data_IF_420943558622
#
_entry.id   IF_420943558622
#
_cell.length_a   1.000
_cell.length_b   1.000
_cell.length_c   1.000
_cell.angle_alpha   90.00
_cell.angle_beta   90.00
_cell.angle_gamma   90.00
#
_symmetry.space_group_name_H-M   'P 1'
#
loop_
_entity.id
_entity.type
_entity.pdbx_description
1 polymer ?
#
# COMPACT_ATOMS: atom_id res chain seq x y z
N UNK A 1 1.92 12.40 -10.21
CA UNK A 1 2.52 12.72 -9.32
C UNK A 1 3.31 11.52 -8.36
N UNK A 2 4.67 12.04 -7.91
CA UNK A 2 5.61 11.06 -8.01
C UNK A 2 5.60 11.12 -6.26
N UNK A 3 5.59 10.12 -5.58
CA UNK A 3 5.10 10.31 -4.19
C UNK A 3 5.39 9.03 -3.29
N UNK A 4 6.36 8.88 -2.07
CA UNK A 4 6.75 7.66 -1.51
C UNK A 4 5.25 7.04 -0.55
N UNK A 5 5.63 6.08 -1.28
CA UNK A 5 4.28 5.11 -0.60
C UNK A 5 4.38 4.03 0.34
N UNK A 6 3.90 3.96 1.42
CA UNK A 6 3.54 3.05 3.00
C UNK A 6 4.47 2.14 2.12
N UNK A 7 4.11 1.11 1.53
CA UNK A 7 4.86 -0.37 0.90
C UNK A 7 6.22 -0.31 0.77
N UNK A 8 6.65 1.17 0.53
CA UNK A 8 8.35 1.07 0.59
C UNK A 8 8.87 1.18 1.71
N UNK A 9 8.17 1.82 2.40
CA UNK A 9 8.60 2.39 4.04
C UNK A 9 9.80 1.50 5.03
N UNK A 10 9.32 0.27 4.85
CA UNK A 10 10.63 -1.13 5.64
C UNK A 10 11.79 -0.73 4.47
N UNK A 11 11.80 -0.75 3.19
CA UNK A 11 13.11 -0.41 2.69
C UNK A 11 13.86 1.07 3.05
N UNK A 12 13.06 2.12 2.75
CA UNK A 12 13.83 2.86 3.47
C UNK A 12 14.15 3.06 4.45
N UNK A 13 13.30 2.99 5.73
CA UNK A 13 13.53 2.85 7.04
C UNK A 13 14.85 2.09 7.67
N UNK A 14 15.31 0.77 6.63
CA UNK A 14 16.45 -0.24 6.97
C UNK A 14 17.92 0.20 6.31
N UNK A 15 17.56 1.34 5.16
CA UNK A 15 18.46 1.88 4.08
C UNK A 15 19.77 2.42 5.38
N UNK A 16 21.14 1.71 5.14
CA UNK A 16 22.08 2.09 5.86
C UNK A 16 22.92 2.94 4.89
N UNK A 17 23.98 3.25 5.22
CA UNK A 17 25.20 3.47 4.36
C UNK A 17 26.06 3.12 2.98
N UNK A 18 25.56 2.07 3.97
CA UNK A 18 26.18 0.65 2.76
C UNK A 18 25.47 0.48 1.33
N UNK A 19 24.16 0.75 1.64
CA UNK A 19 22.68 0.48 0.56
C UNK A 19 23.62 1.74 -0.64
N UNK A 20 23.36 1.66 -1.38
CA UNK A 20 23.16 2.32 -2.93
C UNK A 20 21.74 3.37 -2.52
N UNK A 21 21.99 4.44 -2.19
CA UNK A 21 21.17 5.32 -1.84
C UNK A 21 20.42 5.91 -3.11
N UNK A 22 21.27 5.98 -3.88
CA UNK A 22 20.97 6.69 -5.52
C UNK A 22 20.35 5.79 -6.33
N UNK A 23 20.76 4.44 -6.17
CA UNK A 23 19.30 3.37 -6.83
C UNK A 23 18.49 3.44 -5.95
N UNK A 24 18.17 3.69 -4.87
CA UNK A 24 17.32 3.47 -4.23
C UNK A 24 15.81 4.40 -4.66
N UNK A 25 16.46 5.87 -4.44
CA UNK A 25 16.08 7.18 -4.60
C UNK A 25 15.59 7.04 -5.90
N UNK A 26 16.32 6.27 -7.02
CA UNK A 26 15.72 5.94 -8.46
C UNK A 26 14.87 5.00 -8.37
N UNK A 27 14.79 4.09 -7.70
CA UNK A 27 14.09 3.43 -7.56
C UNK A 27 12.29 3.49 -7.03
N UNK A 28 12.53 4.58 -6.11
CA UNK A 28 11.19 5.24 -5.40
C UNK A 28 10.48 6.36 -6.57
N UNK A 29 11.26 7.24 -6.85
CA UNK A 29 10.77 8.11 -7.88
C UNK A 29 10.55 7.57 -9.50
N UNK A 30 10.69 6.69 -9.95
CA UNK A 30 10.70 6.30 -11.62
C UNK A 30 9.15 5.07 -11.26
N UNK A 31 8.27 5.97 -12.14
CA UNK A 31 7.13 4.97 -12.53
C UNK A 31 7.47 3.72 -13.16
N UNK A 32 6.80 3.05 -12.39
CA UNK A 32 6.99 1.24 -12.72
C UNK A 32 5.58 0.94 -12.59
N UNK A 33 5.30 -0.29 -14.06
CA UNK A 33 4.41 -1.28 -14.02
C UNK A 33 4.49 -2.37 -12.81
N UNK A 34 3.62 -2.65 -12.18
CA UNK A 34 3.71 -3.96 -11.80
C UNK A 34 2.83 -5.03 -12.23
N UNK A 35 3.53 -6.04 -12.75
CA UNK A 35 2.76 -6.82 -13.83
C UNK A 35 3.20 -7.90 -13.23
N UNK A 36 3.49 -8.47 -12.13
CA UNK A 36 3.86 -9.66 -11.45
C UNK A 36 2.41 -10.83 -11.68
N UNK A 37 2.65 -11.89 -11.59
CA UNK A 37 1.69 -13.05 -11.11
C UNK A 37 1.03 -12.89 -10.23
N UNK A 38 1.88 -12.61 -9.18
CA UNK A 38 1.67 -12.56 -7.49
C UNK A 38 0.82 -10.87 -7.22
N UNK A 39 1.22 -10.11 -7.76
CA UNK A 39 0.34 -8.87 -8.07
C UNK A 39 -1.25 -9.09 -9.13
N UNK A 40 -1.10 -9.78 -9.90
CA UNK A 40 -2.30 -10.05 -10.51
C UNK A 40 -3.06 -11.05 -9.84
N UNK A 41 -2.43 -12.17 -9.30
CA UNK A 41 -3.62 -12.78 -8.05
C UNK A 41 -4.31 -11.74 -7.04
N UNK A 42 -2.91 -11.13 -6.80
CA UNK A 42 -3.42 -10.09 -5.41
C UNK A 42 -5.08 -9.30 -5.89
N UNK A 43 -4.79 -8.49 -7.06
CA UNK A 43 -6.18 -7.66 -7.53
C UNK A 43 -7.24 -8.74 -7.95
N UNK A 44 -7.33 -9.79 -8.36
CA UNK A 44 -8.07 -10.40 -8.53
C UNK A 44 -8.93 -10.79 -7.19
N UNK A 45 -8.25 -10.88 -6.37
CA UNK A 45 -9.06 -11.93 -4.94
C UNK A 45 -8.98 -11.00 -3.62
N UNK A 46 -8.77 -10.22 -3.84
CA UNK A 46 -8.35 -8.50 -2.85
C UNK A 46 -9.93 -8.15 -2.12
N UNK A 47 -10.55 -8.17 -3.43
CA UNK A 47 -11.64 -7.77 -3.35
C UNK A 47 -12.97 -8.84 -2.50
N UNK A 48 -12.55 -10.33 -2.84
CA UNK A 48 -13.27 -11.37 -1.74
C UNK A 48 -12.78 -11.56 -0.38
N UNK A 49 -11.05 -11.37 -0.26
CA UNK A 49 -10.74 -11.32 1.10
C UNK A 49 -11.41 -10.23 2.04
N UNK A 50 -11.47 -9.06 1.32
CA UNK A 50 -12.05 -7.55 2.37
C UNK A 50 -13.54 -7.84 2.73
N UNK A 51 -14.27 -8.84 1.59
CA UNK A 51 -16.19 -9.76 1.88
C UNK A 51 -15.87 -10.34 3.49
N UNK A 52 -15.10 -11.79 2.81
CA UNK A 52 -14.83 -12.21 4.15
C UNK A 52 -14.36 -11.76 5.36
N UNK A 53 -13.51 -10.40 5.54
CA UNK A 53 -13.07 -9.68 6.79
C UNK A 53 -14.71 -8.88 6.84
N UNK A 54 -15.28 -9.21 6.24
CA UNK A 54 -16.22 -7.77 6.29
C UNK A 54 -17.24 -8.34 7.25
N UNK A 55 -17.68 -9.74 6.75
CA UNK A 55 -18.86 -10.89 7.54
C UNK A 55 -17.73 -11.12 8.53
N UNK A 56 -16.66 -11.99 8.66
CA UNK A 56 -16.13 -12.04 9.59
C UNK A 56 -16.21 -11.20 11.75
N UNK A 57 -16.12 -10.29 10.74
CA UNK A 57 -15.37 -9.40 11.88
C UNK A 57 -16.99 -8.50 12.15
N UNK A 58 -17.76 -8.76 11.54
CA UNK A 58 -19.48 -8.05 11.67
C UNK A 58 -19.23 -6.01 11.43
N UNK A 59 -18.19 -6.10 10.33
CA UNK A 59 -17.88 -4.50 10.05
C UNK A 59 -17.74 -4.20 8.90
N UNK A 60 -18.60 -3.05 8.36
CA UNK A 60 -18.45 -2.22 7.15
C UNK A 60 -17.04 -1.79 6.63
N UNK A 61 -16.46 -2.68 5.62
CA UNK A 61 -15.34 -2.16 5.18
C UNK A 61 -15.64 -1.03 3.66
N UNK A 62 -15.42 0.23 3.79
CA UNK A 62 -15.50 0.96 2.48
C UNK A 62 -14.31 1.01 1.96
N UNK A 63 -14.49 0.97 0.67
CA UNK A 63 -13.59 1.39 -0.79
C UNK A 63 -12.42 2.10 -0.19
N UNK A 64 -11.38 1.93 0.01
CA UNK A 64 -9.98 2.99 -0.02
C UNK A 64 -9.57 3.49 -1.71
N UNK A 65 -9.18 4.90 -1.84
CA UNK A 65 -8.51 5.54 -2.36
C UNK A 65 -6.96 5.83 -2.36
N UNK A 66 -6.25 6.53 -3.07
CA UNK A 66 -4.24 7.11 -3.00
C UNK A 66 -4.86 7.87 -1.59
N UNK A 67 -4.59 7.70 -0.78
CA UNK A 67 -4.35 9.09 0.51
C UNK A 67 -3.07 9.71 0.82
N UNK A 68 -3.51 11.25 0.57
CA UNK A 68 -2.06 11.71 1.08
C UNK A 68 -1.73 12.23 2.45
N UNK A 69 -1.03 12.33 2.75
CA UNK A 69 -0.25 13.34 4.24
C UNK A 69 -0.61 14.69 4.14
N UNK A 70 -1.49 14.96 4.88
CA UNK A 70 -2.01 16.34 5.51
C UNK A 70 -0.47 17.17 5.08
N UNK A 71 0.21 16.97 6.24
CA UNK A 71 1.55 17.87 6.63
C UNK A 71 2.44 17.40 5.65
N UNK A 72 2.78 16.37 4.92
CA UNK A 72 4.12 16.42 4.27
C UNK A 72 3.44 15.81 3.15
N UNK A 73 3.25 16.51 1.80
CA UNK A 73 2.68 16.21 0.27
C UNK A 73 3.38 15.05 0.01
N UNK A 74 4.34 14.72 0.23
CA UNK A 74 5.56 14.27 -0.90
C UNK A 74 5.36 12.08 -0.13
N UNK A 75 4.23 12.05 0.85
CA UNK A 75 4.17 11.21 1.50
C UNK A 75 2.31 10.44 1.33
N UNK A 76 2.47 9.10 0.73
CA UNK A 76 1.30 8.60 0.68
C UNK A 76 1.36 7.35 1.31
N UNK A 77 -0.43 7.13 1.06
CA UNK A 77 -0.58 5.31 1.30
C UNK A 77 -1.82 5.15 0.53
N UNK A 78 -2.27 4.02 0.45
CA UNK A 78 -3.32 3.00 -0.37
C UNK A 78 -3.73 2.48 0.45
N UNK A 79 -4.20 2.26 1.49
CA UNK A 79 -4.85 1.11 1.96
C UNK A 79 -5.87 0.68 1.25
N UNK A 80 -6.70 -1.11 1.33
CA UNK A 80 -7.30 -1.82 1.14
C UNK A 80 -8.65 -1.43 0.91
N UNK A 81 -9.06 -0.79 2.38
CA UNK A 81 -10.04 -0.42 2.60
C UNK A 81 -10.26 0.40 4.00
N UNK A 82 -11.46 1.00 4.67
CA UNK A 82 -11.41 1.89 5.50
C UNK A 82 -12.13 1.12 6.37
N UNK A 83 -12.31 1.35 7.67
CA UNK A 83 -12.94 0.50 8.85
C UNK A 83 -13.28 1.43 9.76
N UNK A 84 -14.94 1.59 9.75
CA UNK A 84 -15.40 2.42 11.00
C UNK A 84 -14.98 3.71 11.01
N UNK A 85 -14.51 4.09 12.10
CA UNK A 85 -14.36 5.47 11.92
C UNK A 85 -12.20 6.04 12.35
N UNK A 86 -11.78 5.07 12.51
CA UNK A 86 -10.44 4.91 12.63
C UNK A 86 -9.49 3.92 12.10
N UNK A 87 -10.28 3.04 11.64
CA UNK A 87 -10.01 1.30 11.00
C UNK A 87 -9.34 1.89 9.84
N UNK A 88 -8.22 1.11 9.49
CA UNK A 88 -7.82 0.62 7.93
C UNK A 88 -7.50 -0.82 8.20
N UNK A 89 -7.54 -1.10 6.77
CA UNK A 89 -7.50 -2.78 6.37
C UNK A 89 -6.39 -3.20 5.33
N UNK A 90 -5.48 -3.98 5.39
CA UNK A 90 -4.55 -4.18 4.82
C UNK A 90 -4.88 -5.56 4.03
N UNK A 91 -5.14 -6.31 3.02
CA UNK A 91 -5.23 -7.55 2.57
C UNK A 91 -4.21 -7.96 1.81
N UNK A 92 -3.93 -9.40 1.92
CA UNK A 92 -2.47 -10.31 1.41
C UNK A 92 -2.94 -11.44 1.04
N UNK A 93 -3.02 -11.72 -0.60
CA UNK A 93 -3.02 -13.01 -1.16
C UNK A 93 -2.43 -13.06 -1.82
N UNK A 94 -1.59 -14.03 -1.12
CA UNK A 94 -0.32 -14.32 -1.42
C UNK A 94 -0.16 -15.70 -2.81
#
# INVERSE_FOLDING_TARGET
MKRLHSSNFGRISTATEKADLVKLAQSLTRPRLLTSAPTGYGKKYEGKALEEYSLKMGTTVEKSGSQVSCTIPYLGCSPDGLVGTAGIVEAKCP
#
